data_IF_418566998569
#
_entry.id   IF_418566998569
#
_cell.length_a   1.000
_cell.length_b   1.000
_cell.length_c   1.000
_cell.angle_alpha   90.00
_cell.angle_beta   90.00
_cell.angle_gamma   90.00
#
_symmetry.space_group_name_H-M   'P 1'
#
loop_
_entity.id
_entity.type
_entity.pdbx_description
1 polymer ?
#
# COMPACT_ATOMS: atom_id res chain seq x y z
N UNK A 1 70.32 -37.90 38.08
CA UNK A 1 70.55 -39.41 37.49
C UNK A 1 69.17 -39.66 36.84
N UNK A 2 68.81 -40.37 35.50
CA UNK A 2 68.35 -40.99 34.63
C UNK A 2 66.68 -40.72 35.07
N UNK A 3 66.01 -40.69 34.22
CA UNK A 3 64.85 -41.17 33.57
C UNK A 3 64.34 -42.03 33.57
N UNK A 4 62.69 -41.67 34.19
CA UNK A 4 61.37 -42.20 32.56
C UNK A 4 60.31 -41.80 32.63
N UNK A 5 59.17 -41.35 32.35
CA UNK A 5 58.43 -41.62 31.50
C UNK A 5 57.39 -42.60 31.99
N UNK A 6 56.18 -42.07 32.07
CA UNK A 6 54.85 -43.15 31.49
C UNK A 6 53.89 -42.09 31.47
N UNK A 7 53.40 -41.96 30.51
CA UNK A 7 51.62 -41.01 30.17
C UNK A 7 50.63 -41.28 30.06
N UNK A 8 49.76 -40.65 30.44
CA UNK A 8 48.53 -40.70 30.49
C UNK A 8 47.26 -39.35 30.35
N UNK A 9 46.46 -39.43 29.07
CA UNK A 9 45.89 -38.33 28.43
C UNK A 9 45.31 -37.73 29.67
N UNK A 10 44.79 -36.74 29.71
CA UNK A 10 43.60 -35.71 30.14
C UNK A 10 43.74 -34.53 29.07
N UNK A 11 43.48 -34.45 28.01
CA UNK A 11 43.11 -33.31 26.62
C UNK A 11 42.27 -32.74 27.09
N UNK A 12 42.26 -31.45 27.51
CA UNK A 12 41.69 -30.20 27.08
C UNK A 12 40.20 -29.92 26.40
N UNK A 13 39.32 -29.74 27.68
CA UNK A 13 38.23 -28.67 26.92
C UNK A 13 38.54 -27.05 27.15
N UNK A 14 38.96 -26.46 26.49
CA UNK A 14 38.90 -25.00 26.27
C UNK A 14 37.22 -24.65 25.36
N UNK A 15 36.02 -24.42 25.71
CA UNK A 15 35.59 -23.95 25.05
C UNK A 15 35.87 -22.39 24.15
N UNK A 16 36.00 -22.72 22.91
CA UNK A 16 36.39 -21.63 22.08
C UNK A 16 34.57 -21.80 21.35
N UNK A 17 33.92 -20.78 21.58
CA UNK A 17 32.70 -21.08 21.06
C UNK A 17 32.72 -19.86 19.84
N UNK A 18 32.98 -20.95 18.82
CA UNK A 18 31.98 -20.40 16.96
C UNK A 18 30.75 -20.63 16.88
N UNK A 19 29.86 -19.71 17.31
CA UNK A 19 28.28 -19.84 16.73
C UNK A 19 28.59 -20.10 15.23
N UNK A 20 28.36 -20.93 14.59
CA UNK A 20 27.55 -20.90 13.26
C UNK A 20 26.32 -21.33 13.21
N UNK A 21 25.63 -20.28 12.58
CA UNK A 21 24.12 -20.53 12.56
C UNK A 21 23.41 -21.36 11.49
N UNK A 22 23.17 -22.54 11.98
CA UNK A 22 22.74 -23.28 10.75
C UNK A 22 21.06 -23.23 10.88
N UNK A 23 20.79 -22.73 9.64
CA UNK A 23 19.47 -22.78 9.19
C UNK A 23 19.02 -23.97 8.95
N UNK A 24 17.64 -24.08 9.80
CA UNK A 24 17.39 -25.73 9.63
C UNK A 24 16.46 -25.71 8.24
N UNK A 25 17.29 -26.85 7.58
CA UNK A 25 16.69 -27.39 6.04
C UNK A 25 15.54 -28.22 6.71
N UNK A 26 14.16 -28.07 7.00
CA UNK A 26 13.19 -28.58 7.27
C UNK A 26 13.23 -30.07 6.15
N UNK A 27 13.35 -31.21 6.28
CA UNK A 27 13.53 -32.17 5.67
C UNK A 27 11.86 -32.42 4.85
N UNK A 28 11.82 -32.83 3.75
CA UNK A 28 10.73 -32.83 2.85
C UNK A 28 10.49 -34.33 2.99
N UNK A 29 9.37 -34.57 3.68
CA UNK A 29 8.43 -36.14 3.82
C UNK A 29 7.78 -35.96 2.49
N UNK A 30 8.24 -36.85 1.73
CA UNK A 30 6.62 -37.14 0.76
C UNK A 30 5.93 -38.50 1.07
N UNK A 31 4.96 -37.45 1.40
CA UNK A 31 3.74 -38.45 1.61
C UNK A 31 2.42 -37.75 0.60
N UNK A 32 2.63 -38.88 -0.33
CA UNK A 32 1.83 -38.67 -1.52
C UNK A 32 -0.12 -38.52 -0.72
N UNK A 33 -0.32 -38.05 -0.81
CA UNK A 33 -1.83 -37.97 -0.94
C UNK A 33 -2.45 -36.60 -1.78
N UNK A 34 -3.79 -36.90 -2.30
CA UNK A 34 -4.08 -35.90 -3.41
C UNK A 34 -4.63 -34.40 -2.94
N UNK A 35 -3.91 -33.44 -2.12
CA UNK A 35 -4.71 -32.16 -1.88
C UNK A 35 -4.90 -31.72 -3.15
N UNK A 36 -6.28 -31.48 -3.22
CA UNK A 36 -6.66 -30.66 -4.65
C UNK A 36 -5.87 -29.07 -4.44
N UNK A 37 -5.45 -28.79 -5.53
CA UNK A 37 -4.66 -27.57 -6.15
C UNK A 37 -5.28 -26.70 -5.63
N UNK A 38 -5.15 -25.63 -4.14
CA UNK A 38 -5.17 -24.46 -3.83
C UNK A 38 -5.13 -23.69 -5.23
N UNK A 39 -5.96 -22.75 -5.92
CA UNK A 39 -5.19 -21.80 -6.94
C UNK A 39 -4.23 -20.69 -6.52
N UNK A 40 -3.46 -21.12 -6.78
CA UNK A 40 -2.47 -20.11 -6.93
C UNK A 40 -3.30 -18.73 -7.47
N UNK A 41 -2.97 -17.55 -6.45
CA UNK A 41 -3.82 -16.46 -7.34
C UNK A 41 -2.87 -16.15 -8.12
N UNK A 42 -3.60 -16.42 -9.83
CA UNK A 42 -3.06 -15.92 -10.79
C UNK A 42 -3.11 -14.06 -10.62
N UNK A 43 -2.29 -13.33 -10.26
CA UNK A 43 -2.29 -12.00 -10.61
C UNK A 43 -2.64 -11.56 -12.38
N UNK A 44 -3.89 -10.94 -12.20
CA UNK A 44 -4.36 -10.02 -13.42
C UNK A 44 -3.23 -8.85 -12.98
N UNK A 45 -2.28 -9.10 -13.74
CA UNK A 45 -1.25 -7.58 -13.88
C UNK A 45 -1.85 -6.52 -14.74
N UNK A 46 -3.24 -5.91 -14.26
CA UNK A 46 -3.17 -4.74 -14.81
C UNK A 46 -1.85 -4.18 -15.46
N UNK A 47 -1.49 -3.90 -16.46
CA UNK A 47 -0.10 -3.50 -16.99
C UNK A 47 -0.44 -1.91 -17.18
N UNK A 48 0.14 -1.16 -15.94
CA UNK A 48 -0.01 0.32 -15.66
C UNK A 48 0.55 0.65 -16.86
N UNK A 49 0.03 1.96 -17.93
CA UNK A 49 0.43 2.46 -18.40
C UNK A 49 1.66 2.63 -18.57
N UNK A 50 2.68 2.40 -19.47
CA UNK A 50 3.93 2.73 -19.21
C UNK A 50 3.82 3.90 -19.56
N UNK A 51 4.81 4.74 -18.85
CA UNK A 51 5.15 6.54 -19.28
C UNK A 51 5.13 6.53 -20.74
N UNK A 52 4.64 6.34 -21.98
CA UNK A 52 4.90 6.87 -23.25
C UNK A 52 4.65 7.90 -23.89
N UNK A 53 5.83 8.95 -23.56
CA UNK A 53 5.51 10.10 -23.61
C UNK A 53 6.98 10.94 -23.49
N UNK A 54 7.84 11.85 -24.18
CA UNK A 54 8.60 12.95 -23.91
C UNK A 54 7.82 13.88 -22.80
N UNK A 55 8.54 14.01 -21.59
CA UNK A 55 7.99 15.21 -20.71
C UNK A 55 7.85 16.64 -21.40
N UNK A 56 6.85 17.19 -21.67
CA UNK A 56 6.21 18.79 -21.69
C UNK A 56 4.66 18.76 -21.55
N UNK A 57 4.59 19.93 -21.60
CA UNK A 57 3.40 20.91 -21.05
C UNK A 57 1.92 20.33 -22.27
N UNK A 58 1.00 19.62 -21.72
CA UNK A 58 -0.08 19.13 -21.92
C UNK A 58 -0.27 17.68 -21.84
N UNK A 59 0.22 17.07 -21.10
CA UNK A 59 0.16 15.79 -20.66
C UNK A 59 -0.86 15.37 -19.21
N UNK A 60 -1.73 14.92 -19.53
CA UNK A 60 -2.71 14.60 -18.52
C UNK A 60 -1.84 14.23 -17.29
N UNK A 61 -2.86 14.20 -16.31
CA UNK A 61 -2.26 13.41 -14.95
C UNK A 61 -2.14 12.54 -14.68
N UNK A 62 -1.44 11.26 -14.11
CA UNK A 62 -1.10 10.09 -13.94
C UNK A 62 -2.53 9.55 -13.09
N UNK A 63 -2.81 8.45 -13.71
CA UNK A 63 -4.33 7.97 -13.21
C UNK A 63 -3.39 6.62 -12.60
N UNK A 64 -3.65 5.95 -11.24
CA UNK A 64 -3.44 4.47 -10.73
C UNK A 64 -5.01 4.10 -10.23
N UNK A 65 -5.24 3.23 -11.63
CA UNK A 65 -6.91 3.07 -10.60
C UNK A 65 -7.18 1.28 -11.90
N UNK A 66 -8.09 0.49 -11.01
CA UNK A 66 -8.60 0.56 -9.89
C UNK A 66 -7.85 0.31 -8.59
N UNK A 67 -7.61 1.01 -7.49
CA UNK A 67 -6.99 0.56 -6.48
C UNK A 67 -8.36 -0.22 -5.72
N UNK A 68 -8.59 -1.74 -5.28
CA UNK A 68 -8.94 -2.16 -4.67
C UNK A 68 -8.47 -2.47 -3.00
N UNK A 69 -9.24 -2.10 -1.90
CA UNK A 69 -8.58 -1.84 -0.44
C UNK A 69 -9.36 -2.42 -0.14
N UNK A 70 -9.27 -3.43 1.18
CA UNK A 70 -10.13 -4.00 2.20
C UNK A 70 -10.46 -2.15 3.21
N UNK A 71 -11.44 -2.71 4.30
CA UNK A 71 -11.78 -2.37 4.95
C UNK A 71 -10.95 -2.09 5.90
N UNK A 72 -10.77 -1.80 7.76
CA UNK A 72 -10.40 -1.96 8.76
C UNK A 72 -11.45 -1.44 9.73
N UNK A 73 -11.82 -2.86 10.19
CA UNK A 73 -12.81 -2.63 11.91
C UNK A 73 -11.36 -1.96 12.76
N UNK A 74 -12.03 -0.56 13.42
CA UNK A 74 -11.27 -0.29 14.88
C UNK A 74 -10.09 -0.61 14.73
N UNK A 75 -9.32 0.21 14.08
CA UNK A 75 -7.97 0.50 15.25
C UNK A 75 -6.74 -0.52 15.04
N UNK A 76 -6.92 -1.34 14.11
CA UNK A 76 -5.69 -2.27 14.06
C UNK A 76 -4.84 -2.08 13.17
N UNK A 77 -4.50 -0.74 12.09
CA UNK A 77 -3.61 -0.76 11.63
C UNK A 77 -2.89 0.54 11.21
N UNK A 78 -3.69 1.46 12.44
CA UNK A 78 -3.64 3.28 12.48
C UNK A 78 -1.95 3.67 11.78
N UNK A 79 -2.35 4.15 10.19
CA UNK A 79 -1.31 4.83 9.53
C UNK A 79 -0.28 3.51 8.69
N UNK A 80 -0.69 2.09 8.10
CA UNK A 80 -0.57 1.51 7.53
C UNK A 80 -0.88 1.83 6.08
N UNK A 81 -0.20 1.61 5.30
CA UNK A 81 -0.96 2.16 3.95
C UNK A 81 -1.79 0.89 3.26
N UNK A 82 -2.57 1.31 2.64
CA UNK A 82 -3.39 0.48 1.66
C UNK A 82 -3.19 0.25 0.47
N UNK A 83 -2.18 1.72 -0.36
CA UNK A 83 -1.81 1.71 -1.38
C UNK A 83 -0.52 2.32 -1.28
N UNK A 84 0.70 1.88 -2.11
CA UNK A 84 1.72 2.78 -1.85
C UNK A 84 2.23 2.50 -3.49
N UNK A 85 2.46 3.87 -3.83
CA UNK A 85 3.28 3.96 -5.46
C UNK A 85 4.60 2.93 -5.46
N UNK A 86 5.24 3.15 -4.44
CA UNK A 86 6.27 2.20 -4.16
C UNK A 86 5.74 0.76 -3.97
N UNK A 87 5.01 0.42 -3.56
CA UNK A 87 5.18 -1.18 -4.09
C UNK A 87 4.30 -1.72 -5.08
N UNK A 88 3.73 -0.31 -5.80
CA UNK A 88 3.37 -0.59 -7.55
C UNK A 88 4.09 -0.73 -8.36
N UNK A 89 5.31 -0.85 -8.55
CA UNK A 89 6.85 -0.57 -8.96
C UNK A 89 6.36 0.55 -10.19
N UNK A 90 5.77 1.67 -9.56
CA UNK A 90 5.47 2.71 -10.68
C UNK A 90 7.28 3.11 -10.87
N UNK A 91 7.16 3.62 -12.22
CA UNK A 91 8.91 3.97 -12.62
C UNK A 91 9.29 5.19 -11.69
N UNK A 92 10.26 5.30 -11.46
CA UNK A 92 10.72 6.44 -10.26
C UNK A 92 10.63 7.98 -11.39
N UNK A 93 10.65 8.12 -12.61
CA UNK A 93 10.78 9.17 -13.41
C UNK A 93 9.44 9.72 -13.25
N UNK A 94 8.19 9.16 -12.95
CA UNK A 94 7.08 9.62 -12.83
C UNK A 94 6.56 10.29 -11.47
N UNK A 95 7.22 9.66 -10.19
CA UNK A 95 7.71 10.35 -9.28
C UNK A 95 8.48 11.39 -8.40
N UNK A 96 8.85 11.55 -9.74
CA UNK A 96 9.94 12.48 -9.54
C UNK A 96 9.42 13.96 -10.02
N UNK A 97 9.79 14.59 -9.36
CA UNK A 97 9.14 16.21 -9.62
C UNK A 97 9.69 17.36 -8.47
N UNK A 98 10.09 18.75 -9.39
CA UNK A 98 11.06 19.68 -8.82
C UNK A 98 9.97 21.06 -7.70
N UNK A 99 8.67 21.48 -8.23
CA UNK A 99 8.22 21.99 -7.67
C UNK A 99 6.46 21.58 -7.73
N UNK A 100 6.19 20.64 -8.22
CA UNK A 100 4.57 20.90 -8.26
C UNK A 100 4.58 18.89 -8.26
N UNK A 101 3.00 18.95 -6.89
CA UNK A 101 3.03 17.38 -6.42
C UNK A 101 1.70 17.98 -5.82
N UNK A 102 0.71 17.67 -7.04
CA UNK A 102 -0.89 17.18 -6.63
C UNK A 102 -1.35 16.35 -7.05
N UNK A 103 -2.49 16.01 -5.49
CA UNK A 103 -2.84 14.39 -5.44
C UNK A 103 -4.11 14.74 -5.66
N UNK A 104 -5.06 13.85 -6.43
CA UNK A 104 -6.33 13.87 -6.28
C UNK A 104 -7.39 11.88 -6.18
N UNK A 105 -8.06 11.93 -5.02
CA UNK A 105 -8.23 11.03 -5.00
C UNK A 105 -9.69 10.88 -5.85
N UNK A 106 -10.18 9.68 -6.53
CA UNK A 106 -11.73 9.61 -6.80
C UNK A 106 -12.05 8.79 -6.48
N UNK A 107 -13.08 8.41 -5.69
CA UNK A 107 -14.24 7.30 -5.44
C UNK A 107 -14.41 6.54 -6.46
N UNK A 108 -14.12 5.26 -6.90
CA UNK A 108 -14.80 4.18 -7.94
C UNK A 108 -16.10 3.65 -7.51
N UNK A 109 -16.79 2.97 -7.89
CA UNK A 109 -17.75 2.12 -7.87
C UNK A 109 -17.34 0.99 -6.94
N UNK A 110 -18.54 0.34 -6.20
CA UNK A 110 -17.82 -0.81 -4.84
C UNK A 110 -17.45 -1.86 -5.62
N UNK A 111 -16.74 -2.62 -5.72
CA UNK A 111 -15.82 -3.96 -5.98
C UNK A 111 -16.92 -4.83 -5.96
N UNK A 112 -17.20 -5.77 -6.39
CA UNK A 112 -18.37 -6.57 -6.22
C UNK A 112 -17.48 -7.74 -5.57
N UNK A 113 -18.69 -8.65 -5.08
CA UNK A 113 -18.67 -9.60 -3.83
C UNK A 113 -17.32 -10.52 -4.49
N UNK A 114 -16.20 -10.96 -4.08
CA UNK A 114 -15.28 -12.37 -4.29
C UNK A 114 -14.26 -11.46 -5.07
N UNK A 115 -14.04 -10.42 -5.01
CA UNK A 115 -13.15 -9.33 -5.73
C UNK A 115 -11.54 -9.40 -4.62
N UNK A 116 -10.52 -9.68 -5.65
CA UNK A 116 -9.48 -9.82 -4.73
C UNK A 116 -8.85 -8.44 -4.81
N UNK A 117 -8.38 -7.83 -3.72
CA UNK A 117 -7.83 -6.40 -3.30
C UNK A 117 -6.52 -6.59 -3.85
N UNK A 118 -5.74 -5.62 -3.94
CA UNK A 118 -4.06 -5.34 -4.04
C UNK A 118 -3.44 -6.42 -3.85
N UNK A 119 -3.43 -6.30 -1.94
CA UNK A 119 -2.66 -7.23 -1.32
C UNK A 119 -3.11 -8.96 -1.16
N UNK A 120 -4.25 -8.84 -2.37
CA UNK A 120 -4.38 -10.52 -2.23
C UNK A 120 -5.24 -11.30 -1.39
N UNK A 121 -6.00 -10.20 -1.14
CA UNK A 121 -7.26 -10.13 -0.07
C UNK A 121 -8.35 -10.85 -0.87
N UNK A 122 -9.40 -11.23 -0.20
CA UNK A 122 -10.64 -11.82 -0.91
C UNK A 122 -11.83 -10.54 -0.40
N UNK A 123 -12.35 -9.73 -1.03
CA UNK A 123 -13.72 -9.02 -1.00
C UNK A 123 -15.02 -9.94 -0.10
N UNK A 124 -15.52 -10.60 0.72
CA UNK A 124 -15.93 -11.55 1.05
C UNK A 124 -17.52 -11.17 0.98
N UNK A 125 -18.19 -10.03 0.86
CA UNK A 125 -19.40 -9.46 1.00
C UNK A 125 -18.84 -8.37 0.07
N UNK A 126 -20.28 -7.99 -0.64
CA UNK A 126 -20.59 -7.10 -1.65
C UNK A 126 -20.65 -5.69 -0.50
N UNK A 127 -19.63 -4.32 -0.85
CA UNK A 127 -19.36 -3.26 -0.43
C UNK A 127 -20.78 -2.55 0.00
N UNK A 128 -21.23 -2.01 0.57
CA UNK A 128 -22.48 -1.21 0.72
C UNK A 128 -21.90 0.08 -0.53
N UNK A 129 -22.81 0.35 -1.46
CA UNK A 129 -23.09 1.70 -2.22
C UNK A 129 -22.58 2.56 -1.61
N UNK A 130 -21.21 3.41 -2.08
CA UNK A 130 -20.86 4.49 -1.45
C UNK A 130 -20.93 5.64 -2.24
N UNK A 131 -20.84 6.82 -1.86
CA UNK A 131 -21.23 7.63 -2.85
C UNK A 131 -20.01 9.09 -1.96
N UNK A 132 -19.28 8.56 -1.07
CA UNK A 132 -18.11 9.54 -0.73
C UNK A 132 -16.93 8.32 -0.07
N UNK A 133 -15.93 8.60 0.00
CA UNK A 133 -14.64 8.51 0.85
C UNK A 133 -14.16 9.65 1.86
N UNK A 134 -13.66 9.06 2.49
CA UNK A 134 -12.97 9.95 3.39
C UNK A 134 -11.60 9.17 4.04
N UNK A 135 -10.42 9.89 4.19
CA UNK A 135 -9.25 9.06 4.12
C UNK A 135 -8.28 10.08 4.02
N UNK A 136 -6.74 9.09 4.11
CA UNK A 136 -5.44 10.48 4.55
C UNK A 136 -4.25 9.28 3.19
N UNK A 137 -3.77 10.55 2.74
CA UNK A 137 -2.73 10.52 1.72
C UNK A 137 -1.40 11.14 2.49
N UNK A 138 -0.26 10.48 2.04
CA UNK A 138 0.70 11.21 2.83
C UNK A 138 1.93 10.90 1.69
N UNK A 139 2.78 11.89 1.73
CA UNK A 139 3.88 11.55 1.16
C UNK A 139 5.39 11.58 1.79
N UNK A 140 6.37 11.07 1.09
CA UNK A 140 7.81 10.52 1.36
C UNK A 140 8.44 10.38 0.47
N UNK A 141 9.98 10.57 0.84
CA UNK A 141 10.70 10.56 -0.36
C UNK A 141 11.12 8.84 -0.11
N UNK A 142 11.30 7.80 -1.09
CA UNK A 142 11.58 6.76 -1.16
C UNK A 142 12.59 5.98 0.12
N UNK A 143 12.44 5.50 1.10
CA UNK A 143 13.37 5.13 2.12
C UNK A 143 13.60 6.21 3.32
N UNK A 144 12.39 7.02 2.88
CA UNK A 144 12.74 8.20 3.75
C UNK A 144 11.89 8.34 5.45
N UNK A 145 11.30 8.71 5.73
CA UNK A 145 10.10 9.59 6.68
C UNK A 145 9.26 10.23 6.01
N UNK A 146 7.88 9.79 6.51
CA UNK A 146 7.07 10.46 5.80
C UNK A 146 7.17 12.01 6.42
N UNK A 147 7.12 12.72 5.22
CA UNK A 147 6.83 14.39 4.98
C UNK A 147 5.88 15.25 5.45
N UNK A 148 4.76 14.62 4.57
CA UNK A 148 3.58 15.49 4.96
C UNK A 148 2.14 14.57 4.76
N UNK A 149 1.23 14.75 5.27
CA UNK A 149 0.34 13.80 5.35
C UNK A 149 -1.18 14.92 5.14
N UNK A 150 -2.23 14.37 4.06
CA UNK A 150 -3.33 15.53 4.18
C UNK A 150 -4.29 14.51 4.08
N UNK A 151 -5.58 14.68 4.61
CA UNK A 151 -7.05 14.37 4.57
C UNK A 151 -7.50 14.83 3.32
N UNK A 152 -8.16 13.97 3.08
CA UNK A 152 -8.83 13.69 2.05
C UNK A 152 -10.45 13.58 2.21
N UNK A 153 -11.57 13.91 1.65
CA UNK A 153 -12.85 13.84 1.51
C UNK A 153 -13.57 14.04 -0.22
N UNK A 154 -13.73 12.98 -1.03
CA UNK A 154 -14.56 13.12 -2.54
C UNK A 154 -16.24 13.45 -1.88
N UNK A 155 -16.35 14.44 -3.26
CA UNK A 155 -17.65 15.00 -3.31
C UNK A 155 -18.33 13.48 -3.68
N UNK A 156 -19.97 13.61 -3.59
CA UNK A 156 -20.81 12.73 -4.00
C UNK A 156 -21.44 12.97 -5.18
N UNK A 157 -21.13 14.11 -5.52
CA UNK A 157 -21.58 14.19 -7.45
C UNK A 157 -20.83 13.98 -8.09
N UNK A 158 -19.29 14.62 -8.00
CA UNK A 158 -18.07 14.45 -8.85
C UNK A 158 -17.34 13.26 -8.62
N UNK A 159 -17.52 12.48 -7.47
CA UNK A 159 -16.61 11.18 -7.24
C UNK A 159 -14.73 11.80 -7.06
N UNK A 160 -14.99 13.19 -6.70
CA UNK A 160 -13.41 13.35 -6.55
C UNK A 160 -13.11 14.35 -5.43
N UNK A 161 -12.35 14.15 -4.87
CA UNK A 161 -11.77 14.86 -3.76
C UNK A 161 -11.22 16.11 -4.52
N UNK A 162 -10.96 17.49 -3.25
CA UNK A 162 -10.26 18.38 -3.53
C UNK A 162 -8.98 18.19 -3.99
N UNK A 163 -8.46 19.06 -4.58
CA UNK A 163 -6.78 18.41 -5.17
C UNK A 163 -5.53 18.90 -3.56
N UNK A 164 -5.07 17.89 -3.15
CA UNK A 164 -4.52 17.94 -2.55
C UNK A 164 -2.86 18.40 -2.85
N UNK A 165 -2.27 19.93 -2.33
CA UNK A 165 -0.79 20.36 -3.10
C UNK A 165 -0.46 20.11 -2.26
N UNK A 166 0.88 19.41 -2.30
CA UNK A 166 1.68 18.55 -1.28
C UNK A 166 3.56 19.88 -1.52
N UNK A 167 3.25 20.25 -2.65
CA UNK A 167 4.21 21.37 -2.86
C UNK A 167 3.70 22.47 -3.31
N UNK A 168 3.96 23.68 -2.86
CA UNK A 168 4.72 24.71 -3.21
C UNK A 168 6.35 25.04 -3.14
N UNK A 169 7.42 25.01 -3.50
CA UNK A 169 8.68 25.24 -3.16
C UNK A 169 9.49 24.95 -2.32
N UNK A 170 9.33 25.43 -0.72
CA UNK A 170 9.89 25.77 0.23
C UNK A 170 9.59 24.43 0.94
N UNK A 171 8.47 23.48 0.68
CA UNK A 171 8.11 22.86 1.71
C UNK A 171 8.17 21.45 1.48
N UNK A 172 9.14 21.08 0.49
CA UNK A 172 10.06 19.80 0.29
C UNK A 172 11.82 19.67 0.18
N UNK A 173 12.02 18.82 0.94
CA UNK A 173 13.31 18.65 0.96
C UNK A 173 13.84 17.99 -0.35
N UNK A 174 14.73 19.50 -1.39
CA UNK A 174 14.75 18.62 -2.70
C UNK A 174 16.07 17.18 -2.37
N UNK A 175 15.30 15.81 -2.60
CA UNK A 175 15.54 15.11 -2.53
C UNK A 175 16.56 14.59 -4.21
N UNK A 176 17.71 14.41 -3.92
CA UNK A 176 17.96 13.54 -5.12
C UNK A 176 17.20 12.15 -5.62
N UNK A 177 16.69 11.78 -5.18
CA UNK A 177 15.44 10.60 -5.26
C UNK A 177 14.13 11.39 -5.79
N UNK A 178 13.20 10.00 -5.51
CA UNK A 178 11.71 9.81 -6.21
C UNK A 178 11.11 9.87 -4.97
N UNK A 179 9.38 10.51 -5.02
CA UNK A 179 8.72 10.40 -3.96
C UNK A 179 7.91 9.50 -3.92
N UNK A 180 6.89 9.37 -2.78
CA UNK A 180 6.35 7.60 -2.95
C UNK A 180 4.84 8.54 -2.80
N UNK A 181 3.89 8.55 -2.56
CA UNK A 181 2.53 8.60 -2.13
C UNK A 181 2.06 6.86 -1.68
N UNK A 182 1.61 7.21 -0.49
CA UNK A 182 0.56 6.58 0.47
C UNK A 182 -0.57 6.89 0.57
N UNK A 183 -1.43 6.27 0.08
CA UNK A 183 -3.08 6.07 0.94
C UNK A 183 -3.39 5.78 2.18
N UNK A 184 -3.31 5.89 2.94
CA UNK A 184 -3.32 5.44 4.39
C UNK A 184 -4.43 4.81 5.38
N UNK A 185 -4.92 4.27 5.99
CA UNK A 185 -5.89 3.73 6.58
C UNK A 185 -5.69 4.94 7.81
N UNK A 186 -6.83 4.54 8.69
CA UNK A 186 -7.96 4.17 8.26
C UNK A 186 -8.78 4.82 7.39
N UNK A 187 -9.64 4.36 6.08
CA UNK A 187 -10.55 5.36 5.10
C UNK A 187 -12.07 4.54 5.53
N UNK A 188 -13.07 5.74 5.72
CA UNK A 188 -14.26 5.49 5.53
C UNK A 188 -15.00 5.95 4.59
N UNK A 189 -16.15 5.49 4.39
CA UNK A 189 -16.96 5.71 3.41
C UNK A 189 -18.74 6.12 4.14
N UNK A 190 -19.67 6.63 3.47
CA UNK A 190 -21.11 7.00 3.68
C UNK A 190 -21.90 5.96 3.21
N UNK A 191 -21.32 4.54 2.90
CA UNK A 191 -22.05 3.37 3.05
C UNK A 191 -23.20 2.76 3.79
N UNK A 192 -22.21 2.35 4.74
CA UNK A 192 -23.11 2.05 6.34
C UNK A 192 -24.24 3.07 6.15
N UNK A 193 -24.11 4.25 6.34
CA UNK A 193 -25.04 5.32 6.68
C UNK A 193 -26.19 5.70 5.99
N UNK A 194 -25.84 4.84 4.20
CA UNK A 194 -26.94 4.90 2.92
C UNK A 194 -27.84 3.92 3.89
N UNK A 195 -27.59 3.26 4.05
CA UNK A 195 -27.62 1.49 4.03
C UNK A 195 -29.37 1.69 5.35
N UNK A 196 -28.93 2.66 6.31
CA UNK A 196 -30.14 3.24 7.49
C UNK A 196 -30.67 4.31 7.34
N UNK A 197 -31.41 4.16 6.04
CA UNK A 197 -32.64 5.43 6.37
C UNK A 197 -33.12 5.76 7.59
N UNK A 198 -32.81 6.82 7.99
CA UNK A 198 -33.86 7.35 9.06
C UNK A 198 -32.92 8.37 9.71
N UNK A 199 -31.43 8.54 10.25
CA UNK A 199 -30.72 9.14 11.16
C UNK A 199 -29.44 9.67 10.11
N UNK A 200 -30.07 10.92 8.89
CA UNK A 200 -28.46 11.39 7.62
C UNK A 200 -27.93 12.31 8.82
N UNK A 201 -28.11 13.03 9.82
CA UNK A 201 -27.97 13.35 10.53
C UNK A 201 -26.74 12.79 11.66
N UNK A 202 -27.04 12.01 11.82
CA UNK A 202 -26.04 10.86 13.18
C UNK A 202 -25.05 9.99 12.36
N UNK A 203 -24.87 9.74 11.16
CA UNK A 203 -23.42 9.26 10.49
C UNK A 203 -23.41 10.16 8.86
N UNK A 204 -22.40 10.99 8.72
CA UNK A 204 -21.81 11.39 7.55
C UNK A 204 -21.07 10.42 7.14
N UNK A 205 -20.02 9.61 7.90
CA UNK A 205 -19.13 8.21 7.74
C UNK A 205 -19.07 6.87 8.76
N UNK A 206 -18.89 6.08 7.84
CA UNK A 206 -18.58 4.85 8.73
C UNK A 206 -17.19 4.49 7.96
N UNK A 207 -16.11 4.12 8.81
CA UNK A 207 -15.11 3.03 8.68
C UNK A 207 -15.35 1.56 7.96
N UNK A 208 -14.89 1.62 6.26
CA UNK A 208 -15.72 0.55 5.74
C UNK A 208 -14.99 -0.59 6.73
N UNK A 209 -16.22 -1.87 7.16
CA UNK A 209 -15.69 -2.88 7.77
C UNK A 209 -14.40 -3.89 7.15
N UNK A 210 -14.10 -4.76 7.68
CA UNK A 210 -12.83 -5.53 7.09
C UNK A 210 -13.36 -6.61 6.35
N UNK A 211 -14.01 -7.03 6.32
CA UNK A 211 -14.90 -7.67 5.38
C UNK A 211 -15.78 -7.16 3.80
N UNK A 212 -15.31 -5.97 4.02
CA UNK A 212 -16.12 -5.03 2.90
C UNK A 212 -14.43 -4.65 2.29
N UNK A 213 -14.69 -4.26 0.71
CA UNK A 213 -14.32 -3.64 0.54
C UNK A 213 -14.28 -1.95 -0.35
N UNK A 214 -13.32 -1.44 -0.78
CA UNK A 214 -13.21 -0.03 -1.03
C UNK A 214 -13.08 0.29 -3.04
N UNK A 215 -13.15 0.70 -3.47
CA UNK A 215 -11.84 0.86 -5.10
C UNK A 215 -12.05 2.39 -4.91
N UNK A 216 -10.70 2.55 -5.40
CA UNK A 216 -10.39 4.45 -5.79
C UNK A 216 -9.65 4.38 -6.73
N UNK A 217 -9.23 5.38 -7.46
CA UNK A 217 -8.39 5.79 -8.18
C UNK A 217 -7.18 7.55 -7.42
N UNK A 218 -5.98 7.12 -7.73
CA UNK A 218 -5.18 7.90 -7.28
C UNK A 218 -4.61 8.59 -8.45
N UNK A 219 -4.80 10.21 -8.53
CA UNK A 219 -4.90 11.04 -9.67
C UNK A 219 -3.35 11.78 -9.19
N UNK A 220 -1.69 11.83 -9.59
CA UNK A 220 -0.96 12.77 -9.75
C UNK A 220 -0.77 13.68 -10.52
N UNK A 221 -0.61 14.86 -10.66
CA UNK A 221 0.31 16.23 -11.12
C UNK A 221 1.67 16.59 -10.99
N UNK A 222 2.42 16.38 -11.54
CA UNK A 222 3.77 16.72 -11.86
C UNK A 222 4.09 17.74 -12.28
N UNK A 223 4.92 18.72 -12.77
CA UNK A 223 5.99 19.65 -13.36
C UNK A 223 5.34 19.00 -14.89
N UNK A 224 5.80 17.68 -15.01
CA UNK A 224 5.97 17.17 -15.80
C UNK A 224 4.69 16.94 -17.12
N UNK A 225 3.01 17.31 -16.36
CA UNK A 225 1.89 16.91 -16.44
C UNK A 225 1.24 18.14 -16.31
N UNK A 226 -0.14 18.48 -16.90
CA UNK A 226 -1.48 19.78 -16.80
C UNK A 226 -1.75 19.37 -15.23
N UNK A 227 -2.01 20.33 -14.57
CA UNK A 227 -3.44 20.46 -13.47
C UNK A 227 -4.30 19.39 -13.81
N UNK A 228 -5.06 19.39 -12.72
CA UNK A 228 -6.35 19.09 -12.49
C UNK A 228 -7.38 19.91 -13.17
#
# INVERSE_FOLDING_TARGET
MKTAFLILLISALTLTGCFETKTNKRSTKTTTNPVGATPTPSYTYYPYPTPTGTAGPGRPPYTFSPVVAHGLENSAYNGTYVWSSEAMNIPSSVMQTDVKFDVRIKKESPPAKDTIDDNGVICHYVSFPYTKLKGTVRIKAAGSSVYKSMAFETNATTGYSAILRFGDLADFPQTNGYYVIEVITPISSNGGCIREPGHPDVCPYWPVPRTECYSFSVELATDYTNSF
#
